data_IF_804985912433
#
_entry.id   IF_804985912433
#
_cell.length_a   1.000
_cell.length_b   1.000
_cell.length_c   1.000
_cell.angle_alpha   90.00
_cell.angle_beta   90.00
_cell.angle_gamma   90.00
#
_symmetry.space_group_name_H-M   'P 1'
#
loop_
_entity.id
_entity.type
_entity.pdbx_description
1 polymer ?
#
# COMPACT_ATOMS: atom_id res chain seq x y z
N UNK A 1 17.48 6.59 7.33
CA UNK A 1 16.64 6.51 6.51
C UNK A 1 15.39 5.86 6.47
N UNK A 2 14.63 6.44 5.76
CA UNK A 2 13.05 5.90 5.86
C UNK A 2 12.51 5.21 4.44
N UNK A 3 12.08 4.19 4.42
CA UNK A 3 12.00 3.43 3.33
C UNK A 3 10.33 2.91 2.92
N UNK A 4 9.61 3.63 2.49
CA UNK A 4 8.14 4.08 2.41
C UNK A 4 7.45 3.29 1.58
N UNK A 5 8.04 3.18 0.23
CA UNK A 5 7.91 2.34 -1.62
C UNK A 5 8.84 1.73 -1.90
N UNK A 6 8.50 0.66 -2.63
CA UNK A 6 9.65 -0.36 -3.57
C UNK A 6 9.41 0.48 -4.86
N UNK A 7 10.39 1.09 -5.57
CA UNK A 7 10.76 1.68 -6.83
C UNK A 7 10.21 0.96 -8.22
N UNK A 8 10.64 -0.59 -7.71
CA UNK A 8 10.77 -1.50 -8.57
C UNK A 8 8.90 -2.08 -8.69
N UNK A 9 8.30 -1.93 -7.68
CA UNK A 9 7.36 -2.49 -7.65
C UNK A 9 5.94 -1.30 -8.29
N UNK A 10 6.36 0.14 -7.29
CA UNK A 10 6.02 1.29 -7.99
C UNK A 10 6.11 1.45 -9.35
N UNK A 11 6.71 1.24 -10.29
CA UNK A 11 7.11 0.89 -11.57
C UNK A 11 6.51 -0.23 -12.41
N UNK A 12 5.81 -1.15 -11.73
CA UNK A 12 5.09 -1.88 -12.37
C UNK A 12 4.58 -1.67 -13.44
N UNK A 13 4.16 -2.74 -14.18
CA UNK A 13 3.40 -2.74 -15.69
C UNK A 13 2.01 -2.89 -14.77
N UNK A 14 0.78 -2.04 -15.54
CA UNK A 14 -0.18 -1.53 -14.98
C UNK A 14 -0.24 -0.72 -13.88
N UNK A 15 0.21 -0.06 -13.01
CA UNK A 15 0.77 0.48 -12.11
C UNK A 15 0.87 2.16 -12.73
N UNK A 16 1.56 2.52 -13.65
CA UNK A 16 1.66 3.79 -13.75
C UNK A 16 1.72 3.91 -15.41
N UNK A 17 1.18 4.59 -15.91
CA UNK A 17 1.24 4.69 -17.59
C UNK A 17 2.36 5.78 -17.83
N UNK A 18 3.37 5.50 -17.96
CA UNK A 18 4.51 6.44 -18.84
C UNK A 18 5.11 5.44 -19.27
N UNK A 19 5.71 6.26 -20.14
CA UNK A 19 7.06 5.71 -21.55
C UNK A 19 8.31 5.59 -20.76
N UNK A 20 8.92 6.13 -19.76
CA UNK A 20 10.28 6.25 -19.35
C UNK A 20 10.11 4.97 -17.79
N UNK A 21 8.67 4.75 -17.50
CA UNK A 21 8.79 3.38 -16.42
C UNK A 21 9.66 1.99 -16.66
N UNK A 22 9.85 1.61 -17.78
CA UNK A 22 10.77 0.38 -17.22
C UNK A 22 11.92 0.99 -17.31
N UNK A 23 12.57 1.99 -17.64
CA UNK A 23 13.58 2.62 -17.77
C UNK A 23 13.84 3.09 -16.02
N UNK A 24 12.98 3.75 -15.42
CA UNK A 24 13.06 3.60 -13.78
C UNK A 24 12.73 2.46 -13.40
N UNK A 25 11.78 1.47 -13.33
CA UNK A 25 11.80 0.23 -13.00
C UNK A 25 13.21 -0.44 -12.72
N UNK A 26 13.89 -0.28 -13.62
CA UNK A 26 15.60 -1.06 -13.34
C UNK A 26 16.66 0.14 -12.69
N UNK A 27 16.42 1.41 -13.29
CA UNK A 27 17.57 2.52 -12.46
C UNK A 27 17.64 3.04 -10.93
N UNK A 28 16.28 2.73 -10.81
CA UNK A 28 15.96 3.31 -9.45
C UNK A 28 16.09 2.83 -8.03
N UNK A 29 16.01 0.59 -8.56
CA UNK A 29 16.24 -0.22 -7.42
C UNK A 29 17.85 -0.25 -6.74
N UNK A 30 19.32 -0.06 -7.96
CA UNK A 30 20.18 0.02 -7.47
C UNK A 30 20.01 1.47 -6.80
N UNK A 31 19.52 2.01 -6.97
CA UNK A 31 20.06 3.65 -5.94
C UNK A 31 19.46 3.56 -4.70
N UNK A 32 18.18 3.52 -4.68
CA UNK A 32 17.75 2.83 -3.29
C UNK A 32 18.24 1.67 -2.61
N UNK A 33 19.12 0.77 -3.08
CA UNK A 33 19.95 -0.19 -2.13
C UNK A 33 21.43 0.41 -1.84
N UNK A 34 21.93 1.97 -2.58
CA UNK A 34 22.77 2.17 -2.16
C UNK A 34 22.74 3.03 -1.08
N UNK A 35 21.47 3.71 -1.04
CA UNK A 35 21.15 4.23 -0.10
C UNK A 35 20.79 4.09 1.29
N UNK A 36 20.30 2.91 1.07
CA UNK A 36 20.27 1.82 2.16
C UNK A 36 21.02 1.34 2.85
N UNK A 37 22.19 0.98 2.29
CA UNK A 37 23.38 0.27 2.51
C UNK A 37 24.19 1.52 3.12
N UNK A 38 24.51 2.80 2.94
CA UNK A 38 25.46 4.05 3.58
C UNK A 38 24.54 4.55 4.30
N UNK A 39 23.38 3.89 5.02
CA UNK A 39 22.47 4.58 5.90
C UNK A 39 23.32 4.24 7.24
N UNK A 40 22.90 5.23 8.39
CA UNK A 40 23.40 5.01 9.71
C UNK A 40 22.30 3.76 10.26
N UNK A 41 21.07 4.35 9.91
CA UNK A 41 20.22 3.58 10.34
C UNK A 41 18.80 3.31 9.48
N UNK A 42 18.55 2.79 9.04
CA UNK A 42 16.80 2.56 8.67
C UNK A 42 15.62 1.72 9.10
N UNK A 43 15.00 2.49 8.76
CA UNK A 43 13.39 2.24 9.41
C UNK A 43 11.96 1.74 7.44
N UNK A 44 11.24 1.06 7.98
CA UNK A 44 11.27 0.13 6.66
C UNK A 44 9.31 0.15 7.24
N UNK A 45 8.71 -0.02 6.60
CA UNK A 45 7.18 -0.01 6.41
C UNK A 45 6.93 -1.55 6.50
N UNK A 46 7.70 -2.06 6.26
CA UNK A 46 7.53 -3.39 6.21
C UNK A 46 7.93 -4.26 7.06
N UNK A 47 7.52 -5.42 7.62
CA UNK A 47 8.49 -6.15 8.35
C UNK A 47 9.52 -6.56 7.86
N UNK A 48 9.22 -7.07 6.68
CA UNK A 48 10.75 -8.25 6.12
C UNK A 48 11.34 -7.72 4.29
N UNK A 49 9.90 -7.04 3.56
CA UNK A 49 9.83 -7.58 2.25
C UNK A 49 11.03 -6.23 1.83
N UNK A 50 10.73 -5.14 2.17
CA UNK A 50 11.74 -4.12 1.65
C UNK A 50 12.93 -3.83 2.36
N UNK A 51 13.10 -5.02 3.61
CA UNK A 51 14.98 -4.80 4.30
C UNK A 51 15.31 -6.02 2.87
N UNK A 52 14.58 -7.23 2.81
CA UNK A 52 15.57 -8.31 2.25
C UNK A 52 15.62 -7.88 0.34
N UNK A 53 14.71 -6.46 -0.07
CA UNK A 53 15.10 -6.40 -1.40
C UNK A 53 16.37 -5.17 -1.43
N UNK A 54 16.07 -4.60 0.00
CA UNK A 54 17.15 -3.02 0.05
C UNK A 54 17.93 -2.85 1.23
N UNK A 55 18.69 -3.72 1.15
CA UNK A 55 19.28 -4.49 3.17
C UNK A 55 20.34 -3.24 3.60
N UNK A 56 19.72 -2.26 4.89
CA UNK A 56 20.55 -1.82 5.51
C UNK A 56 21.95 -2.46 6.11
N UNK A 57 23.10 -2.08 6.28
CA UNK A 57 23.99 -3.04 6.89
C UNK A 57 24.47 -3.02 8.28
N UNK A 58 23.57 -1.59 8.53
CA UNK A 58 23.50 -0.68 10.08
C UNK A 58 22.14 -1.24 10.41
N UNK A 59 21.80 -0.83 11.90
CA UNK A 59 20.52 -0.72 12.78
C UNK A 59 19.43 -0.51 11.47
N UNK A 60 18.25 -1.64 12.03
CA UNK A 60 16.97 -1.21 10.73
C UNK A 60 16.21 -1.76 11.83
N UNK A 61 14.66 -1.60 12.02
CA UNK A 61 13.40 -2.45 12.07
C UNK A 61 12.47 -1.69 11.30
N UNK A 62 11.49 -2.77 11.00
CA UNK A 62 10.16 -2.40 10.55
C UNK A 62 9.49 -1.68 11.50
N UNK A 63 8.87 -0.37 10.54
CA UNK A 63 7.93 0.51 11.85
C UNK A 63 6.58 0.47 11.05
N UNK A 64 5.70 0.57 11.39
CA UNK A 64 4.46 1.34 10.46
C UNK A 64 4.49 2.98 10.35
N UNK A 65 4.77 3.63 9.70
CA UNK A 65 4.76 5.18 9.57
C UNK A 65 3.09 5.71 9.95
N UNK A 66 2.17 4.88 10.14
CA UNK A 66 0.92 5.66 9.97
C UNK A 66 0.70 6.33 11.32
N UNK A 67 0.91 7.43 11.26
CA UNK A 67 0.41 8.55 12.56
C UNK A 67 -1.26 8.69 12.76
N UNK A 68 -1.83 8.01 14.41
CA UNK A 68 -2.55 8.04 14.63
C UNK A 68 -2.65 8.88 15.98
N UNK A 69 -3.42 10.12 16.12
CA UNK A 69 -3.72 10.53 17.23
C UNK A 69 -4.07 10.00 18.39
N UNK A 70 -3.94 10.16 19.41
CA UNK A 70 -4.77 9.35 20.93
C UNK A 70 -5.98 9.67 21.04
N UNK A 71 -6.38 11.17 20.29
CA UNK A 71 -8.29 11.33 20.19
C UNK A 71 -8.90 10.38 19.68
N UNK A 72 -8.35 9.61 18.49
CA UNK A 72 -8.77 8.51 17.58
C UNK A 72 -8.76 7.15 17.74
N UNK A 73 -7.49 7.21 18.96
CA UNK A 73 -7.97 5.54 19.49
C UNK A 73 -9.04 5.51 20.49
N UNK A 74 -9.77 4.13 20.18
CA UNK A 74 -10.98 3.95 20.86
C UNK A 74 -10.28 2.63 21.93
N UNK A 75 -10.87 2.25 23.23
CA UNK A 75 -10.60 1.52 24.10
C UNK A 75 -10.87 -0.07 24.03
N UNK A 76 -11.36 -0.38 23.01
CA UNK A 76 -11.85 -1.09 23.08
C UNK A 76 -12.43 -1.86 20.95
N UNK A 77 -11.86 -2.65 20.40
CA UNK A 77 -12.67 -3.26 18.92
C UNK A 77 -14.05 -2.93 19.01
N UNK A 78 -14.31 -2.73 17.75
CA UNK A 78 -15.95 -3.28 17.40
C UNK A 78 -15.96 -4.42 17.43
N UNK A 79 -17.63 -5.24 17.95
CA UNK A 79 -18.30 -6.36 17.60
C UNK A 79 -18.36 -6.37 16.64
N UNK A 80 -18.49 -7.93 15.96
CA UNK A 80 -18.50 -8.12 14.72
C UNK A 80 -20.33 -7.99 14.31
N UNK A 81 -19.99 -7.35 12.93
CA UNK A 81 -21.84 -7.21 12.92
C UNK A 81 -22.27 -8.25 12.46
N UNK A 82 -23.72 -8.54 12.89
CA UNK A 82 -24.33 -10.18 12.28
C UNK A 82 -25.44 -10.16 11.27
N UNK A 83 -25.42 -8.50 10.90
CA UNK A 83 -26.26 -8.42 9.77
C UNK A 83 -26.27 -7.23 8.95
N UNK A 84 -27.50 -7.15 7.94
CA UNK A 84 -27.51 -5.85 7.39
C UNK A 84 -26.49 -5.99 5.99
N UNK A 85 -26.69 -4.59 5.20
CA UNK A 85 -25.66 -4.18 4.23
C UNK A 85 -24.37 -4.16 5.11
N UNK A 86 -23.10 -5.05 4.13
CA UNK A 86 -21.96 -4.44 4.85
C UNK A 86 -21.21 -3.40 4.28
N UNK A 87 -20.47 -2.33 5.10
CA UNK A 87 -20.02 -1.44 3.97
C UNK A 87 -18.51 -1.35 3.66
N UNK A 88 -18.04 -1.50 2.78
CA UNK A 88 -16.84 -1.45 2.32
C UNK A 88 -16.27 -0.21 1.84
N UNK A 89 -15.37 -0.08 2.21
CA UNK A 89 -14.69 1.77 2.06
C UNK A 89 -13.44 1.31 1.48
N UNK A 90 -12.97 1.66 0.11
CA UNK A 90 -11.94 1.59 0.11
C UNK A 90 -11.51 3.36 -0.45
N UNK A 91 -10.03 3.34 -0.21
CA UNK A 91 -8.83 4.48 -0.12
C UNK A 91 -7.76 4.55 -1.06
N UNK A 92 -7.88 5.70 -2.09
CA UNK A 92 -6.95 5.37 -2.58
C UNK A 92 -6.57 6.63 -3.45
N UNK A 93 -5.85 6.87 -4.39
CA UNK A 93 -5.64 7.81 -5.69
C UNK A 93 -7.21 7.50 -7.00
N UNK A 94 -7.95 7.59 -7.15
CA UNK A 94 -8.49 7.39 -8.60
C UNK A 94 -7.60 8.04 -9.94
N UNK A 95 -6.48 8.46 -9.81
CA UNK A 95 -5.74 8.71 -11.18
C UNK A 95 -5.00 7.99 -11.35
N UNK A 96 -4.09 7.13 -11.10
CA UNK A 96 -4.01 5.76 -11.38
C UNK A 96 -4.39 4.47 -10.37
N UNK A 97 -4.13 3.16 -11.34
CA UNK A 97 -4.73 2.16 -10.90
C UNK A 97 -3.82 1.10 -9.53
N UNK A 98 -3.60 2.72 -8.33
CA UNK A 98 -2.80 2.51 -7.37
C UNK A 98 -3.90 1.72 -6.50
N UNK A 99 -3.38 0.39 -5.68
CA UNK A 99 -3.99 -0.55 -5.04
C UNK A 99 -5.30 -1.28 -6.32
N UNK A 100 -4.92 -1.40 -7.17
CA UNK A 100 -6.11 -2.21 -8.35
C UNK A 100 -7.74 -1.90 -8.10
N UNK A 101 -8.13 -0.62 -7.73
CA UNK A 101 -9.71 -0.21 -7.97
C UNK A 101 -10.29 -0.73 -9.11
N UNK A 102 -9.82 -1.52 -9.78
CA UNK A 102 -10.12 -2.14 -11.24
C UNK A 102 -10.66 -3.34 -10.34
N UNK A 103 -9.62 -4.19 -10.22
CA UNK A 103 -10.02 -5.41 -9.44
C UNK A 103 -10.63 -5.65 -8.39
N UNK A 104 -11.24 -4.36 -7.70
CA UNK A 104 -11.82 -3.96 -6.79
C UNK A 104 -13.10 -3.98 -6.98
N UNK A 105 -13.20 -3.26 -8.35
CA UNK A 105 -15.08 -3.49 -8.73
C UNK A 105 -15.76 -5.14 -9.19
N UNK A 106 -14.46 -5.54 -9.87
CA UNK A 106 -14.75 -6.58 -10.84
C UNK A 106 -15.05 -7.61 -8.99
N UNK A 107 -14.36 -7.84 -8.50
CA UNK A 107 -14.48 -8.48 -7.20
C UNK A 107 -16.10 -8.33 -6.67
N UNK A 108 -15.92 -6.79 -6.55
CA UNK A 108 -17.77 -6.50 -5.60
C UNK A 108 -18.62 -6.99 -6.99
N UNK A 109 -18.50 -6.86 -7.73
CA UNK A 109 -19.90 -7.34 -8.90
C UNK A 109 -20.31 -8.66 -8.43
N UNK A 110 -18.64 -9.89 -8.95
CA UNK A 110 -18.92 -11.06 -8.16
C UNK A 110 -19.50 -11.40 -6.91
N UNK A 111 -19.04 -10.27 -5.77
CA UNK A 111 -20.02 -10.77 -4.44
C UNK A 111 -21.61 -10.15 -4.57
N UNK A 112 -21.92 -9.39 -4.98
CA UNK A 112 -23.00 -8.76 -5.46
C UNK A 112 -23.88 -10.20 -6.73
N UNK A 113 -23.16 -10.67 -7.64
CA UNK A 113 -24.27 -11.84 -8.35
C UNK A 113 -24.60 -12.99 -7.16
N UNK A 114 -23.02 -12.62 -6.28
CA UNK A 114 -23.51 -14.28 -5.12
C UNK A 114 -24.47 -14.29 -4.55
N UNK A 115 -25.44 -12.37 -4.35
CA UNK A 115 -26.60 -11.99 -3.58
C UNK A 115 -26.03 -11.85 -2.16
N UNK A 116 -24.79 -11.31 -2.03
CA UNK A 116 -23.90 -10.24 -0.95
C UNK A 116 -24.53 -8.96 -0.94
N UNK A 117 -25.34 -8.63 0.32
CA UNK A 117 -25.61 -7.71 1.20
C UNK A 117 -24.50 -6.51 1.56
N UNK A 118 -23.99 -5.92 -0.04
CA UNK A 118 -22.70 -4.99 0.30
C UNK A 118 -23.37 -3.65 -0.36
N UNK A 119 -22.21 -2.61 0.13
CA UNK A 119 -22.00 -1.32 -0.61
C UNK A 119 -20.40 -1.20 -0.56
N UNK A 120 -20.05 -0.53 -1.52
CA UNK A 120 -18.92 0.12 -1.85
C UNK A 120 -18.85 1.61 -1.73
N UNK A 121 -18.24 2.22 -0.74
CA UNK A 121 -17.87 3.91 -0.99
C UNK A 121 -16.44 3.76 -1.15
N UNK A 122 -16.01 4.49 -2.69
CA UNK A 122 -14.81 4.69 -2.75
C UNK A 122 -14.32 6.32 -2.85
N UNK A 123 -13.24 6.58 -1.86
CA UNK A 123 -12.58 7.48 -1.27
C UNK A 123 -11.42 7.79 -2.04
N UNK A 124 -11.06 9.08 -2.54
CA UNK A 124 -9.83 9.17 -3.04
C UNK A 124 -10.21 10.79 -4.22
N UNK A 125 -8.84 11.11 -4.20
CA UNK A 125 -8.80 12.17 -5.19
C UNK A 125 -7.90 11.66 -6.77
N UNK A 126 -7.99 12.47 -7.85
CA UNK A 126 -7.35 12.01 -8.66
C UNK A 126 -5.85 12.92 -8.66
#
# INVERSE_FOLDING_TARGET
MEVVADPYDVFAPGAIKHPLRPFFRWSSPPNLRRQCRDAMAAAYVTKHALQQRYPCGNFSVGISDVDISERTLVSSSRLPRQGGTFNLIFVGTMAQLYKAPDVLIDAFALCVREGLDIKLTMIGDG
#
